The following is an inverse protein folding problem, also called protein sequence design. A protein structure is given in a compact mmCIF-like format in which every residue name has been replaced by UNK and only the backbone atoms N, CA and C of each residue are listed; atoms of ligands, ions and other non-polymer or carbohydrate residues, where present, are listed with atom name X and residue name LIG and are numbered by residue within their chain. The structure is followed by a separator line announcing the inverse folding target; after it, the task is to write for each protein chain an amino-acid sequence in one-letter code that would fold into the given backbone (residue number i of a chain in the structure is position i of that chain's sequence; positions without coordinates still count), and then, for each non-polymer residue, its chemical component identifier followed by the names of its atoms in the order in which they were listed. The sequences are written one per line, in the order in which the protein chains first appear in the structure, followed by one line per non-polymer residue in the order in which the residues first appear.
data_IF_248948667245
#
_entry.id   IF_248948667245
#
_cell.length_a   1.000
_cell.length_b   1.000
_cell.length_c   1.000
_cell.angle_alpha   90.00
_cell.angle_beta   90.00
_cell.angle_gamma   90.00
#
_symmetry.space_group_name_H-M   'P 1'
#
loop_
_entity.id
_entity.type
_entity.pdbx_description
1 polymer ?
#
# COMPACT_ATOMS: atom_id res chain seq x y z
N UNK A 1 -6.76 16.73 24.34
CA UNK A 1 -6.22 15.81 25.21
C UNK A 1 -7.03 14.97 25.26
N UNK A 2 -8.57 14.69 25.61
CA UNK A 2 -9.23 13.51 26.19
C UNK A 2 -9.25 12.78 24.71
N UNK A 3 -9.55 13.09 23.43
CA UNK A 3 -9.62 12.70 22.11
C UNK A 3 -8.82 12.08 21.87
N UNK A 4 -7.30 12.38 22.00
CA UNK A 4 -6.21 11.89 21.41
C UNK A 4 -5.77 10.54 22.37
N UNK A 5 -6.23 11.16 23.98
CA UNK A 5 -6.06 9.77 24.66
C UNK A 5 -7.08 8.42 24.41
N UNK A 6 -8.35 8.71 24.33
CA UNK A 6 -9.41 8.01 23.36
C UNK A 6 -8.83 7.42 22.29
N UNK A 7 -8.57 8.02 21.15
CA UNK A 7 -7.71 7.65 19.81
C UNK A 7 -7.00 6.66 20.36
N UNK A 8 -5.95 6.36 21.06
CA UNK A 8 -5.14 5.41 21.39
C UNK A 8 -5.47 3.83 22.02
N UNK A 9 -6.05 4.62 23.21
CA UNK A 9 -7.03 3.33 23.81
C UNK A 9 -8.15 2.53 23.16
N UNK A 10 -9.13 3.19 22.53
CA UNK A 10 -10.23 2.46 21.88
C UNK A 10 -9.30 1.70 20.20
N UNK A 11 -8.27 2.49 20.01
CA UNK A 11 -7.58 1.61 18.80
C UNK A 11 -7.47 -0.09 19.48
N UNK A 12 -6.42 0.41 20.75
CA UNK A 12 -6.17 -1.24 21.30
C UNK A 12 -7.29 -1.68 21.77
N UNK A 13 -8.49 -1.31 22.76
CA UNK A 13 -9.76 -1.74 22.52
C UNK A 13 -10.09 -2.55 21.53
N UNK A 14 -10.25 -2.12 19.91
CA UNK A 14 -10.90 -2.53 18.81
C UNK A 14 -10.07 -3.64 18.28
N UNK A 15 -8.92 -3.18 18.45
CA UNK A 15 -7.69 -4.63 18.20
C UNK A 15 -8.13 -6.06 19.18
N UNK A 16 -7.86 -5.41 20.56
CA UNK A 16 -8.24 -6.77 21.26
C UNK A 16 -9.44 -7.65 21.18
N UNK A 17 -10.76 -6.90 20.28
CA UNK A 17 -12.31 -7.54 20.35
C UNK A 17 -11.75 -8.12 19.00
N UNK A 18 -11.56 -7.42 17.58
CA UNK A 18 -11.28 -8.53 16.75
C UNK A 18 -10.35 -9.02 16.70
N UNK A 19 -9.08 -9.53 17.53
CA UNK A 19 -8.23 -10.01 17.64
C UNK A 19 -8.52 -11.59 18.59
N UNK A 20 -9.31 -11.18 19.16
CA UNK A 20 -9.48 -12.43 20.80
C UNK A 20 -8.60 -13.31 20.56
N UNK A 21 -7.23 -13.40 20.37
CA UNK A 21 -6.08 -14.00 20.67
C UNK A 21 -6.43 -14.91 18.93
N UNK A 22 -6.23 -14.30 18.21
CA UNK A 22 -6.27 -14.58 16.72
C UNK A 22 -7.48 -15.70 16.27
N UNK A 23 -8.28 -16.29 17.64
CA UNK A 23 -9.59 -17.06 17.43
C UNK A 23 -10.51 -16.12 16.30
N UNK A 24 -11.10 -14.97 16.44
CA UNK A 24 -11.78 -14.33 15.68
C UNK A 24 -11.57 -13.43 14.08
N UNK A 25 -10.03 -13.12 14.81
CA UNK A 25 -9.54 -12.75 13.24
C UNK A 25 -9.17 -13.47 12.31
N UNK A 26 -8.97 -14.87 12.80
CA UNK A 26 -9.13 -16.21 11.45
C UNK A 26 -10.30 -16.68 11.21
N UNK A 27 -11.52 -16.19 11.87
CA UNK A 27 -13.12 -16.71 11.22
C UNK A 27 -13.67 -15.89 10.53
N UNK A 28 -13.89 -16.64 9.41
CA UNK A 28 -14.46 -15.88 8.31
C UNK A 28 -16.06 -16.00 7.65
N UNK A 29 -16.27 -16.39 9.30
CA UNK A 29 -17.70 -16.33 9.30
C UNK A 29 -18.09 -15.17 10.61
N UNK A 30 -18.26 -13.65 9.86
CA UNK A 30 -19.24 -13.18 10.64
C UNK A 30 -20.54 -13.40 11.86
N UNK A 31 -20.85 -13.85 11.34
CA UNK A 31 -22.64 -15.06 12.12
C UNK A 31 -22.36 -15.84 13.32
N UNK A 32 -21.12 -16.73 13.32
CA UNK A 32 -20.28 -17.30 14.25
C UNK A 32 -19.99 -16.40 14.91
N UNK A 33 -18.84 -15.38 14.80
CA UNK A 33 -18.31 -14.57 15.70
C UNK A 33 -19.84 -13.63 16.87
N UNK A 34 -20.70 -13.34 15.97
CA UNK A 34 -21.98 -13.01 16.67
C UNK A 34 -23.09 -13.36 17.32
N UNK A 35 -22.89 -15.06 16.93
CA UNK A 35 -23.19 -16.30 17.93
C UNK A 35 -22.22 -16.29 19.12
N UNK A 36 -20.95 -16.27 18.92
CA UNK A 36 -20.12 -16.44 19.88
C UNK A 36 -20.23 -15.25 21.03
N UNK A 37 -20.06 -13.99 20.66
CA UNK A 37 -20.46 -12.71 21.00
C UNK A 37 -22.08 -12.56 21.98
N UNK A 38 -22.66 -13.48 21.17
CA UNK A 38 -24.40 -13.36 22.48
C UNK A 38 -24.08 -14.37 23.73
N UNK A 39 -23.42 -15.56 23.27
CA UNK A 39 -23.11 -16.51 23.83
C UNK A 39 -21.85 -15.81 25.31
N UNK A 40 -21.09 -15.45 25.38
CA UNK A 40 -19.94 -14.67 26.07
C UNK A 40 -21.30 -12.66 26.96
N UNK A 41 -22.26 -13.19 26.78
CA UNK A 41 -23.10 -12.33 27.68
C UNK A 41 -23.29 -10.51 26.59
N UNK A 42 -22.74 -10.56 25.33
CA UNK A 42 -23.02 -9.31 24.41
C UNK A 42 -21.53 -8.27 24.90
N UNK A 43 -21.74 -7.76 23.92
CA UNK A 43 -20.53 -6.55 24.20
C UNK A 43 -20.26 -5.70 25.45
N UNK A 44 -21.30 -5.08 26.13
CA UNK A 44 -21.35 -4.72 27.60
C UNK A 44 -21.07 -5.67 28.44
N UNK A 45 -21.29 -7.20 28.57
CA UNK A 45 -20.79 -8.20 29.29
C UNK A 45 -18.95 -8.24 29.68
N UNK A 46 -18.42 -7.91 28.17
CA UNK A 46 -16.84 -8.09 27.98
C UNK A 46 -16.04 -7.39 29.22
N UNK A 47 -15.23 -8.23 29.29
CA UNK A 47 -14.11 -7.26 30.29
C UNK A 47 -12.93 -7.79 29.55
N UNK A 48 -11.54 -7.09 29.18
CA UNK A 48 -11.12 -7.28 28.47
C UNK A 48 -9.57 -7.21 29.26
N UNK A 49 -9.00 -8.30 29.41
CA UNK A 49 -7.63 -8.64 30.31
C UNK A 49 -6.38 -9.31 29.18
N UNK A 50 -5.28 -8.99 29.60
CA UNK A 50 -3.99 -9.42 28.60
C UNK A 50 -4.16 -11.19 28.57
N UNK A 51 -4.92 -11.95 29.48
CA UNK A 51 -5.00 -13.33 29.44
C UNK A 51 -5.80 -13.63 28.68
N UNK A 52 -6.97 -12.89 28.20
CA UNK A 52 -8.22 -13.07 27.21
C UNK A 52 -8.16 -12.60 26.04
N UNK A 53 -8.13 -11.35 26.60
CA UNK A 53 -8.09 -10.17 25.40
C UNK A 53 -6.79 -9.80 25.04
N UNK A 54 -5.97 -10.25 24.36
CA UNK A 54 -4.31 -9.54 24.31
C UNK A 54 -4.80 -8.46 22.96
N UNK A 55 -4.23 -7.35 22.82
CA UNK A 55 -3.73 -6.93 21.85
C UNK A 55 -2.68 -7.56 21.09
N UNK A 56 -3.14 -7.68 18.74
CA UNK A 56 -2.36 -7.90 18.57
C UNK A 56 -0.97 -7.44 18.22
N UNK A 57 -0.32 -7.46 17.26
CA UNK A 57 0.86 -6.92 16.39
C UNK A 57 0.22 -5.35 15.94
N UNK A 58 -0.54 -5.41 15.89
CA UNK A 58 -1.34 -4.13 15.04
C UNK A 58 -1.37 -3.19 16.14
N UNK A 59 -1.41 -3.11 17.53
CA UNK A 59 -1.16 -2.03 18.55
C UNK A 59 0.27 -1.85 18.94
N UNK A 60 0.72 -2.72 19.06
CA UNK A 60 2.10 -2.99 19.28
C UNK A 60 3.02 -2.04 18.95
N UNK A 61 2.56 -2.21 17.18
CA UNK A 61 3.29 -1.63 16.12
C UNK A 61 2.84 0.14 16.20
N UNK A 62 1.74 0.19 16.28
CA UNK A 62 1.09 1.81 16.71
C UNK A 62 2.15 2.44 17.66
N UNK A 63 1.55 1.15 18.86
CA UNK A 63 2.53 1.79 20.01
C UNK A 63 4.09 2.64 19.82
N UNK A 64 4.66 1.53 19.00
CA UNK A 64 6.39 1.83 18.66
C UNK A 64 6.56 2.90 17.52
N UNK A 65 5.32 3.01 16.87
CA UNK A 65 5.40 4.48 15.87
C UNK A 65 5.27 5.98 16.94
N UNK A 66 4.21 5.83 17.68
CA UNK A 66 3.28 6.40 18.72
C UNK A 66 5.35 7.38 19.30
N UNK A 67 5.74 5.91 20.37
CA UNK A 67 6.83 6.31 20.99
C UNK A 67 7.68 6.88 20.05
N UNK A 68 8.00 6.60 18.65
CA UNK A 68 9.42 7.36 18.29
C UNK A 68 9.11 8.29 17.98
N UNK A 69 7.32 8.96 17.05
CA UNK A 69 7.11 10.04 17.45
C UNK A 69 7.17 11.25 18.84
N UNK A 70 7.23 10.68 19.97
CA UNK A 70 7.27 11.31 20.78
C UNK A 70 8.33 11.72 21.83
N UNK A 71 9.51 11.04 21.11
CA UNK A 71 11.00 11.31 20.95
C UNK A 71 11.92 12.55 19.98
N UNK A 72 12.69 13.33 21.17
CA UNK A 72 13.25 14.78 20.34
C UNK A 72 13.90 14.55 19.58
N UNK A 73 13.65 14.81 18.35
CA UNK A 73 14.72 14.14 16.86
C UNK A 73 14.71 15.58 16.36
N UNK A 74 15.80 15.86 15.88
CA UNK A 74 16.53 17.03 15.27
C UNK A 74 16.32 17.68 13.78
N UNK A 75 16.06 15.98 12.97
CA UNK A 75 15.62 16.03 11.69
C UNK A 75 14.53 14.77 11.17
N UNK A 76 14.13 14.37 10.34
CA UNK A 76 13.20 13.58 9.68
C UNK A 76 14.48 12.16 9.71
N UNK A 77 15.23 12.34 9.35
CA UNK A 77 16.34 11.31 9.56
C UNK A 77 16.91 10.97 10.89
N UNK A 78 16.31 11.26 11.75
CA UNK A 78 16.45 10.66 13.21
C UNK A 78 15.09 10.68 13.70
N UNK A 79 14.30 10.97 13.16
CA UNK A 79 13.13 10.02 13.96
C UNK A 79 12.88 8.68 12.78
N UNK A 80 13.67 9.04 11.48
CA UNK A 80 13.37 7.52 10.64
C UNK A 80 13.99 6.52 11.19
N UNK A 81 15.33 6.83 11.67
CA UNK A 81 16.34 5.79 13.14
C UNK A 81 15.62 5.38 13.99
N UNK A 82 15.17 6.61 14.96
CA UNK A 82 14.18 6.12 15.92
C UNK A 82 13.10 5.14 15.60
N UNK A 83 12.23 5.64 14.79
CA UNK A 83 11.49 4.04 14.09
C UNK A 83 12.19 2.86 14.02
N UNK A 84 13.22 2.65 13.01
CA UNK A 84 14.02 1.68 12.94
C UNK A 84 13.93 0.80 14.33
N UNK A 85 14.80 1.82 15.05
CA UNK A 85 15.42 0.68 16.82
C UNK A 85 14.33 0.35 17.16
N UNK A 86 12.88 1.05 17.10
CA UNK A 86 11.78 0.66 17.85
C UNK A 86 10.81 -0.08 17.31
N UNK A 87 10.79 -0.40 16.03
CA UNK A 87 10.17 -1.30 15.16
C UNK A 87 11.08 -2.55 15.14
N UNK A 88 12.41 -2.72 14.96
CA UNK A 88 13.42 -4.15 15.84
C UNK A 88 13.02 -4.43 17.12
N UNK A 89 13.08 -3.85 17.85
CA UNK A 89 12.56 -4.26 19.18
C UNK A 89 11.59 -4.54 19.71
N UNK A 90 10.47 -4.34 18.46
CA UNK A 90 9.01 -4.52 18.75
C UNK A 90 8.80 -5.96 17.80
N UNK A 91 9.34 -6.62 16.93
CA UNK A 91 9.62 -7.71 16.12
C UNK A 91 9.65 -8.61 17.37
N UNK A 92 10.35 -8.47 18.70
CA UNK A 92 10.44 -9.69 19.27
C UNK A 92 9.31 -9.77 20.23
N UNK A 93 8.22 -8.85 20.30
CA UNK A 93 7.12 -8.68 21.23
C UNK A 93 6.07 -8.99 20.10
N UNK A 94 5.99 -8.95 19.11
CA UNK A 94 5.11 -9.19 18.49
C UNK A 94 4.82 -10.82 17.93
N UNK A 95 5.94 -11.42 17.67
CA UNK A 95 6.44 -13.07 17.41
C UNK A 95 5.14 -13.49 18.57
N UNK A 96 4.76 -13.49 19.49
CA UNK A 96 3.77 -13.87 20.31
C UNK A 96 2.28 -13.24 19.96
N UNK A 97 1.86 -13.21 18.91
CA UNK A 97 0.96 -12.28 18.49
C UNK A 97 0.69 -12.51 17.30
N UNK A 98 0.96 -13.39 16.48
CA UNK A 98 1.10 -14.24 15.47
C UNK A 98 0.91 -13.03 13.91
N UNK A 99 1.81 -12.40 13.98
CA UNK A 99 2.19 -10.72 13.18
C UNK A 99 2.22 -11.05 11.62
N UNK A 100 1.25 -10.47 11.09
CA UNK A 100 1.80 -10.03 9.77
C UNK A 100 3.02 -10.45 9.18
N UNK A 101 3.23 -11.59 8.16
CA UNK A 101 4.52 -11.78 7.75
C UNK A 101 5.37 -10.67 7.13
N UNK A 102 4.55 -9.74 6.61
CA UNK A 102 5.22 -8.90 5.68
C UNK A 102 5.81 -7.85 6.73
N UNK A 103 5.39 -7.52 7.91
CA UNK A 103 5.87 -6.66 9.00
C UNK A 103 7.29 -7.37 9.77
N UNK A 104 7.21 -8.46 10.11
CA UNK A 104 8.52 -9.12 10.98
C UNK A 104 9.25 -9.80 9.61
N UNK A 105 8.83 -9.61 8.37
CA UNK A 105 10.08 -9.42 7.09
C UNK A 105 10.84 -8.29 6.73
N UNK A 106 9.74 -7.06 6.58
CA UNK A 106 10.49 -5.87 6.67
C UNK A 106 11.05 -5.25 7.84
N UNK A 107 10.54 -5.69 9.17
CA UNK A 107 12.03 -5.02 10.18
C UNK A 107 13.12 -6.09 10.18
N UNK A 108 13.18 -7.52 10.07
CA UNK A 108 14.27 -8.13 9.06
C UNK A 108 15.49 -7.46 8.55
N UNK A 109 14.86 -6.70 7.64
CA UNK A 109 15.34 -5.89 6.75
C UNK A 109 16.26 -4.62 6.88
N UNK A 110 15.10 -3.89 8.05
CA UNK A 110 16.19 -2.46 8.75
C UNK A 110 17.03 -3.09 9.42
N UNK A 111 18.21 -2.01 9.47
CA UNK A 111 19.83 -1.67 9.50
C UNK A 111 19.94 -0.54 10.87
N UNK A 112 19.81 -1.29 12.52
CA UNK A 112 19.15 -0.02 13.32
C UNK A 112 20.94 0.32 13.76
N UNK A 113 21.98 -0.68 13.43
CA UNK A 113 23.46 -0.03 13.50
C UNK A 113 23.67 0.96 11.93
N UNK A 114 23.29 1.05 11.35
CA UNK A 114 23.50 1.92 10.53
C UNK A 114 23.29 3.38 10.32
N UNK A 115 23.66 4.19 9.92
CA UNK A 115 23.20 5.44 10.53
C UNK A 115 22.88 5.83 8.53
N UNK A 116 23.25 5.86 7.86
CA UNK A 116 22.95 6.08 6.16
C UNK A 116 21.71 5.30 5.59
N UNK A 117 20.22 5.28 5.55
CA UNK A 117 19.28 4.82 4.93
C UNK A 117 19.06 3.66 5.50
N UNK A 118 18.86 3.70 7.13
CA UNK A 118 18.52 2.42 7.96
C UNK A 118 17.56 1.82 7.58
N UNK A 119 16.65 2.67 7.32
CA UNK A 119 14.89 3.06 7.01
C UNK A 119 14.55 1.93 5.49
N UNK A 120 15.55 2.18 4.46
CA UNK A 120 15.42 1.53 3.29
C UNK A 120 15.78 0.18 3.34
N UNK A 121 14.32 -0.51 2.89
CA UNK A 121 13.77 -1.72 2.55
C UNK A 121 14.55 -2.16 0.96
N UNK A 122 14.17 -3.53 0.23
CA UNK A 122 13.85 -3.53 -1.05
C UNK A 122 12.52 -3.30 -1.16
N UNK A 123 11.59 -3.50 -2.83
CA UNK A 123 10.44 -3.67 -2.88
C UNK A 123 10.36 -5.23 -2.29
N UNK A 124 9.04 -5.06 -1.68
CA UNK A 124 8.64 -6.13 -1.26
C UNK A 124 7.19 -6.54 -1.58
N UNK A 125 7.13 -7.57 -2.57
CA UNK A 125 5.77 -8.03 -3.33
C UNK A 125 4.71 -8.65 -1.78
N UNK A 126 5.22 -9.31 -0.80
CA UNK A 126 4.32 -9.29 0.22
C UNK A 126 4.11 -8.22 0.92
N UNK A 127 4.38 -6.70 0.99
CA UNK A 127 4.17 -5.53 1.42
C UNK A 127 2.67 -4.78 1.45
N UNK A 128 2.11 -5.77 0.44
CA UNK A 128 0.23 -5.03 0.35
C UNK A 128 -0.23 -5.38 1.25
N UNK A 129 -0.02 -6.19 2.21
CA UNK A 129 -0.62 -5.66 3.52
C UNK A 129 -0.71 -5.11 4.35
N UNK A 130 -1.93 -5.08 5.34
CA UNK A 130 -2.56 -4.07 6.19
C UNK A 130 -1.32 -3.24 7.24
N UNK A 131 -0.33 -4.13 7.75
CA UNK A 131 0.50 -3.47 8.78
C UNK A 131 1.01 -2.54 8.88
N UNK A 132 1.14 -1.93 7.45
CA UNK A 132 1.46 -0.03 7.39
C UNK A 132 0.42 0.70 7.59
N UNK A 133 -0.64 0.63 7.73
CA UNK A 133 -1.87 0.84 8.22
C UNK A 133 -2.28 1.18 9.04
N UNK A 134 -1.60 0.00 9.98
CA UNK A 134 -2.75 -0.09 11.37
C UNK A 134 -1.70 0.47 12.30
N UNK A 135 -0.38 0.95 11.76
CA UNK A 135 0.48 1.92 12.85
C UNK A 135 0.61 3.17 12.62
N UNK A 136 -0.24 3.78 11.67
CA UNK A 136 -0.05 5.52 10.88
C UNK A 136 -0.39 6.29 11.46
N UNK A 137 -1.95 5.74 12.44
CA UNK A 137 -2.40 6.67 12.79
C UNK A 137 -2.24 8.13 14.09
N UNK A 138 -1.08 7.71 14.50
CA UNK A 138 -0.41 8.55 15.61
C UNK A 138 0.47 9.71 14.44
N UNK A 139 0.85 9.18 13.26
CA UNK A 139 1.59 10.13 12.75
C UNK A 139 -0.09 11.44 11.91
N UNK A 140 -0.72 10.93 11.51
CA UNK A 140 -2.14 11.95 11.56
C UNK A 140 -2.15 13.06 13.02
N UNK A 141 -2.12 12.09 13.81
CA UNK A 141 -2.40 12.75 15.28
C UNK A 141 -1.14 14.18 15.92
N UNK A 142 -0.03 13.69 15.46
CA UNK A 142 1.29 14.23 15.41
C UNK A 142 1.61 15.43 14.60
N UNK A 143 0.87 14.99 12.85
CA UNK A 143 0.85 16.32 12.02
C UNK A 143 -0.31 16.86 11.40
N UNK A 144 -1.36 17.36 12.38
CA UNK A 144 -2.80 17.38 12.07
C UNK A 144 -2.77 18.64 11.37
N UNK A 145 -1.68 19.23 11.71
CA UNK A 145 -1.81 20.63 11.10
C UNK A 145 -1.80 20.44 9.70
N UNK A 146 -2.64 21.62 8.70
CA UNK A 146 -2.73 21.76 7.35
C UNK A 146 -1.16 21.97 6.93
N UNK A 147 -0.36 22.90 7.33
CA UNK A 147 1.06 23.98 7.39
C UNK A 147 1.97 21.76 7.75
N UNK A 148 1.55 21.11 8.22
CA UNK A 148 2.45 19.99 8.43
C UNK A 148 2.06 18.40 7.22
N UNK A 149 1.36 18.89 6.76
CA UNK A 149 0.78 17.78 5.24
C UNK A 149 2.32 17.29 4.97
N UNK A 150 3.03 18.29 4.25
CA UNK A 150 4.26 17.61 3.47
C UNK A 150 5.23 17.03 4.73
N UNK A 151 5.22 16.81 5.92
CA UNK A 151 5.69 16.38 6.59
C UNK A 151 4.76 14.66 7.11
N UNK A 152 3.62 15.05 7.28
CA UNK A 152 2.81 14.04 7.07
C UNK A 152 2.60 12.83 6.06
N UNK A 153 2.67 13.18 4.95
CA UNK A 153 3.55 12.68 3.95
C UNK A 153 4.21 12.03 3.75
N UNK A 154 5.53 12.40 4.15
CA UNK A 154 6.89 12.06 4.04
C UNK A 154 6.80 10.67 5.08
N UNK A 155 6.52 11.50 6.31
CA UNK A 155 6.96 10.15 7.51
C UNK A 155 5.76 8.94 7.54
N UNK A 156 4.85 9.53 7.06
CA UNK A 156 3.90 7.73 6.69
C UNK A 156 4.12 7.47 5.61
N UNK A 157 4.57 8.00 4.60
CA UNK A 157 5.25 7.02 3.49
C UNK A 157 6.33 5.91 3.95
N UNK A 158 7.52 6.83 4.72
CA UNK A 158 8.57 6.11 5.00
C UNK A 158 8.23 5.32 6.33
N UNK A 159 7.53 5.71 7.23
CA UNK A 159 7.06 4.37 8.07
C UNK A 159 6.14 3.33 7.62
N UNK A 160 5.54 3.30 6.51
CA UNK A 160 5.18 1.95 5.72
C UNK A 160 5.63 1.77 4.95
N UNK A 161 6.44 1.88 4.55
CA UNK A 161 7.51 1.11 3.39
C UNK A 161 8.66 0.55 4.35
N UNK A 162 9.31 1.03 5.22
CA UNK A 162 10.16 0.28 6.30
C UNK A 162 9.57 -0.93 6.26
N UNK A 163 8.56 -1.43 6.31
CA UNK A 163 7.82 -3.03 6.65
C UNK A 163 7.11 -2.73 5.13
N UNK A 164 6.33 -2.86 4.57
CA UNK A 164 5.90 -2.38 3.71
C UNK A 164 5.90 -1.85 2.41
N UNK A 165 7.38 -2.19 1.64
CA UNK A 165 7.57 -1.54 0.60
C UNK A 165 7.06 -2.10 -0.53
N UNK A 166 5.69 -1.23 -0.89
CA UNK A 166 4.77 -1.77 -1.79
C UNK A 166 3.65 -0.94 -1.78
N UNK A 167 3.14 0.17 -2.82
CA UNK A 167 2.57 0.80 -2.88
C UNK A 167 0.98 0.91 -2.27
N UNK A 168 0.36 -0.09 -2.56
CA UNK A 168 -0.59 -0.62 -1.72
C UNK A 168 -0.50 -0.53 -0.01
N UNK A 169 0.49 -0.92 0.54
CA UNK A 169 1.01 -1.16 1.49
C UNK A 169 1.04 0.49 1.99
N UNK A 170 2.49 1.09 1.61
CA UNK A 170 2.66 2.39 1.91
C UNK A 170 1.62 3.19 2.02
N UNK A 171 0.51 3.14 0.82
CA UNK A 171 -0.32 4.35 0.83
C UNK A 171 -1.47 4.33 2.07
N UNK A 172 -2.06 2.80 2.32
CA UNK A 172 -2.59 2.34 3.64
C UNK A 172 -1.98 3.21 4.89
N UNK A 173 -0.70 3.33 4.78
CA UNK A 173 -0.21 4.06 6.01
C UNK A 173 -0.59 5.75 6.10
N UNK A 174 -0.08 6.18 4.21
CA UNK A 174 -0.89 7.70 4.27
C UNK A 174 -2.12 7.68 4.61
N UNK A 175 -2.90 6.81 4.11
CA UNK A 175 -4.29 6.78 4.35
C UNK A 175 -4.67 7.38 6.12
N UNK A 176 -4.75 6.31 6.43
CA UNK A 176 -4.87 6.45 8.20
C UNK A 176 -4.00 7.38 8.80
N UNK A 177 -3.16 7.78 8.52
CA UNK A 177 -2.09 9.04 9.20
C UNK A 177 -3.21 10.40 8.33
N UNK A 178 -3.59 10.20 7.22
CA UNK A 178 -4.37 11.80 6.61
C UNK A 178 -5.61 11.57 7.10
N UNK A 179 -6.64 10.18 7.56
CA UNK A 179 -7.96 10.46 8.35
C UNK A 179 -7.79 10.62 9.61
N UNK A 180 -6.81 10.71 10.24
CA UNK A 180 -6.34 10.60 11.75
C UNK A 180 -6.63 12.21 12.19
N UNK A 181 -5.68 12.88 10.74
CA UNK A 181 -5.10 14.08 11.13
C UNK A 181 -6.68 14.93 11.04
N UNK A 182 -7.32 14.43 8.99
CA UNK A 182 -9.18 15.16 9.47
C UNK A 182 -9.90 14.68 10.55
N UNK A 183 -9.95 13.77 11.28
CA UNK A 183 -10.58 13.62 12.48
C UNK A 183 -10.47 14.81 13.30
N UNK A 184 -8.78 15.27 13.84
CA UNK A 184 -8.38 15.92 14.45
C UNK A 184 -8.90 17.21 14.39
N UNK A 185 -8.74 17.44 12.82
CA UNK A 185 -9.27 18.70 12.63
C UNK A 185 -10.73 18.90 12.03
N UNK A 186 -11.83 17.57 12.59
CA UNK A 186 -13.32 17.97 12.44
C UNK A 186 -13.58 18.37 10.94
N UNK A 187 -12.90 18.02 10.19
CA UNK A 187 -12.94 17.57 8.97
C UNK A 187 -14.66 16.42 8.85
N UNK A 188 -15.90 17.04 7.57
CA UNK A 188 -16.72 16.22 7.30
C UNK A 188 -16.40 14.90 6.76
N UNK A 189 -16.52 13.49 7.61
CA UNK A 189 -16.42 12.28 6.85
C UNK A 189 -16.49 12.16 5.63
N UNK A 190 -17.66 12.35 5.17
CA UNK A 190 -18.03 12.48 3.57
C UNK A 190 -17.10 12.64 2.66
N UNK A 191 -16.02 13.99 3.18
CA UNK A 191 -15.14 14.13 2.47
C UNK A 191 -13.51 13.79 2.72
N UNK A 192 -13.40 13.00 3.67
CA UNK A 192 -12.31 12.29 3.64
C UNK A 192 -11.41 11.90 2.29
N UNK A 193 -12.26 10.78 2.11
CA UNK A 193 -11.48 10.25 0.38
C UNK A 193 -11.12 11.05 -0.50
N UNK A 194 -12.47 11.90 -0.49
CA UNK A 194 -12.15 12.94 -1.63
C UNK A 194 -10.96 13.94 -1.40
N UNK A 195 -10.23 14.45 -0.27
CA UNK A 195 -9.35 14.68 0.20
C UNK A 195 -8.29 14.36 0.35
N UNK A 196 -8.18 13.33 0.37
CA UNK A 196 -6.94 12.29 -0.24
C UNK A 196 -6.62 11.79 -1.36
N UNK A 197 -7.32 11.89 -2.20
CA UNK A 197 -7.20 11.78 -3.75
C UNK A 197 -6.09 13.15 -4.31
N UNK A 198 -6.52 14.58 -3.59
CA UNK A 198 -6.18 15.77 -3.86
C UNK A 198 -4.68 15.53 -2.98
N UNK A 199 -4.25 15.28 -2.05
CA UNK A 199 -2.78 14.82 -1.63
C UNK A 199 -1.75 13.77 -2.47
N UNK A 200 -2.76 12.93 -3.41
CA UNK A 200 -1.79 11.55 -3.97
C UNK A 200 -0.65 12.16 -4.96
N UNK A 201 -0.86 12.91 -5.83
CA UNK A 201 0.18 14.09 -6.38
C UNK A 201 1.59 14.19 -5.34
N UNK A 202 1.10 15.31 -4.33
CA UNK A 202 2.30 14.65 -3.36
C UNK A 202 3.48 13.53 -2.60
N UNK A 203 2.42 12.50 -2.73
CA UNK A 203 3.00 11.75 -2.29
C UNK A 203 3.46 10.53 -3.25
N UNK A 204 2.95 10.62 -4.80
CA UNK A 204 3.77 9.74 -6.10
C UNK A 204 4.90 11.17 -6.23
N UNK A 205 5.25 12.43 -6.19
CA UNK A 205 6.02 13.06 -6.18
C UNK A 205 7.16 12.28 -5.06
N UNK A 206 7.05 12.41 -3.97
CA UNK A 206 8.10 11.96 -3.03
C UNK A 206 8.33 10.64 -3.01
N UNK A 207 7.61 9.70 -3.60
CA UNK A 207 7.85 8.71 -3.84
C UNK A 207 9.18 8.25 -5.19
N UNK A 208 8.17 9.16 -6.38
CA UNK A 208 9.33 9.12 -7.40
C UNK A 208 10.88 9.76 -7.22
N UNK A 209 11.44 10.48 -5.81
CA UNK A 209 12.26 11.23 -5.72
C UNK A 209 13.43 10.33 -4.84
N UNK A 210 12.80 9.01 -4.35
CA UNK A 210 12.93 8.58 -2.52
C UNK A 210 12.94 7.10 -3.29
N UNK A 211 12.41 6.53 -4.30
CA UNK A 211 12.28 4.79 -4.60
C UNK A 211 12.74 4.95 -5.98
N UNK A 212 14.36 4.35 -5.66
CA UNK A 212 15.43 3.92 -6.68
C UNK A 212 14.96 2.52 -7.49
N UNK A 213 14.60 2.64 -8.70
CA UNK A 213 13.98 1.31 -9.24
C UNK A 213 15.15 0.43 -9.25
N UNK A 214 14.73 -0.93 -8.95
CA UNK A 214 15.59 -2.01 -8.89
C UNK A 214 14.87 -2.66 -10.17
N UNK A 215 15.33 -2.77 -10.76
CA UNK A 215 14.96 -3.08 -12.44
C UNK A 215 15.25 -4.67 -12.54
N UNK A 216 14.52 -5.63 -11.80
CA UNK A 216 15.23 -7.23 -11.99
C UNK A 216 14.28 -7.78 -12.87
N UNK A 217 15.03 -8.84 -13.53
CA UNK A 217 14.91 -9.71 -14.48
C UNK A 217 13.50 -10.57 -14.33
N UNK A 218 12.62 -11.32 -14.34
CA UNK A 218 11.89 -12.45 -13.37
C UNK A 218 11.57 -13.12 -14.91
N UNK A 219 11.66 -14.59 -14.45
CA UNK A 219 10.93 -15.55 -15.09
C UNK A 219 9.28 -15.53 -16.04
N UNK A 220 8.97 -16.26 -16.49
CA UNK A 220 7.13 -16.18 -16.50
C UNK A 220 6.51 -16.58 -15.50
N UNK A 221 7.24 -17.91 -14.91
CA UNK A 221 6.51 -18.66 -14.04
C UNK A 221 6.84 -17.46 -12.27
N UNK A 222 7.65 -16.48 -12.23
CA UNK A 222 8.03 -15.48 -11.20
C UNK A 222 6.87 -14.36 -11.51
N UNK A 223 6.74 -14.09 -12.65
CA UNK A 223 6.13 -13.28 -12.87
C UNK A 223 4.02 -13.29 -12.68
N UNK A 224 3.95 -15.13 -12.98
CA UNK A 224 2.38 -14.95 -12.55
C UNK A 224 2.53 -15.24 -10.97
N UNK A 225 3.54 -15.70 -10.17
CA UNK A 225 3.34 -15.47 -9.14
C UNK A 225 3.17 -13.97 -8.46
N UNK A 226 4.12 -13.02 -9.11
CA UNK A 226 3.97 -11.87 -8.77
C UNK A 226 2.63 -10.76 -9.19
N UNK A 227 1.92 -11.50 -10.08
CA UNK A 227 0.77 -10.89 -10.42
C UNK A 227 -0.23 -11.42 -9.44
N UNK A 228 -0.69 -12.69 -9.69
CA UNK A 228 -1.34 -13.50 -8.59
C UNK A 228 -1.18 -12.97 -7.39
N UNK A 229 0.24 -12.27 -6.84
CA UNK A 229 -0.34 -12.10 -5.47
C UNK A 229 -0.38 -10.35 -5.37
N UNK A 230 -0.32 -9.43 -6.41
CA UNK A 230 -1.25 -8.07 -6.67
C UNK A 230 -2.30 -7.91 -6.85
N UNK A 231 -3.07 -9.70 -7.12
CA UNK A 231 -4.71 -9.17 -7.15
C UNK A 231 -5.31 -9.63 -5.47
N UNK A 232 -6.10 -8.93 -5.45
CA UNK A 232 -7.05 -9.16 -4.07
C UNK A 232 -7.88 -10.65 -4.49
N UNK A 233 -7.62 -11.22 -5.54
CA UNK A 233 -8.49 -12.43 -5.43
C UNK A 233 -7.77 -13.71 -6.26
N UNK A 234 -6.62 -13.50 -6.17
CA UNK A 234 -5.55 -14.48 -6.50
C UNK A 234 -5.55 -14.40 -8.32
N UNK A 235 -6.05 -13.73 -8.84
CA UNK A 235 -5.32 -13.62 -10.38
C UNK A 235 -5.60 -12.17 -11.16
N UNK A 236 -4.30 -11.87 -11.32
CA UNK A 236 -3.62 -10.43 -11.86
C UNK A 236 -4.37 -9.72 -12.53
N UNK A 237 -4.73 -8.28 -12.31
CA UNK A 237 -5.25 -7.78 -13.14
C UNK A 237 -6.56 -7.85 -13.63
N UNK A 238 -7.36 -8.55 -12.73
CA UNK A 238 -8.66 -8.64 -12.84
C UNK A 238 -9.54 -7.43 -12.37
N UNK A 239 -8.94 -6.44 -11.46
CA UNK A 239 -9.48 -5.41 -10.72
C UNK A 239 -8.73 -4.35 -11.40
N UNK A 240 -9.06 -3.02 -10.87
CA UNK A 240 -8.72 -1.55 -11.13
C UNK A 240 -7.82 -1.53 -10.62
N UNK A 241 -7.06 -1.75 -9.58
CA UNK A 241 -5.71 -1.34 -8.96
C UNK A 241 -5.03 -1.86 -10.16
N UNK A 242 -4.98 -3.26 -9.79
CA UNK A 242 -3.80 -4.54 -10.27
C UNK A 242 -3.42 -4.53 -12.01
N UNK A 243 -4.53 -4.14 -13.04
CA UNK A 243 -4.80 -4.08 -14.29
C UNK A 243 -3.36 -3.04 -14.69
N UNK A 244 -3.73 -1.23 -14.37
CA UNK A 244 -2.92 -0.98 -14.73
C UNK A 244 -1.68 -0.41 -14.19
N UNK A 245 -1.47 -1.14 -12.66
CA UNK A 245 -0.15 -1.43 -12.28
C UNK A 245 0.98 -2.69 -13.05
N UNK A 246 0.28 -3.85 -13.74
CA UNK A 246 1.30 -4.51 -14.47
C UNK A 246 1.66 -3.76 -15.61
N UNK A 247 0.62 -3.28 -16.22
CA UNK A 247 0.74 -2.93 -17.32
C UNK A 247 1.90 -1.61 -17.21
N UNK A 248 1.82 -0.87 -16.13
CA UNK A 248 2.85 0.11 -16.06
C UNK A 248 4.33 -0.35 -15.38
N UNK A 249 4.41 -1.57 -15.00
CA UNK A 249 5.76 -2.05 -14.70
C UNK A 249 6.52 -3.21 -15.73
N UNK A 250 5.41 -3.46 -16.99
CA UNK A 250 6.00 -3.97 -17.71
C UNK A 250 6.64 -2.83 -18.80
N UNK A 251 5.87 -1.76 -18.73
CA UNK A 251 6.20 -0.47 -19.40
C UNK A 251 7.59 0.10 -19.29
N UNK A 252 7.64 0.18 -17.71
CA UNK A 252 8.87 0.56 -17.05
C UNK A 252 10.20 -0.37 -17.42
N UNK A 253 9.60 -1.66 -17.44
CA UNK A 253 10.79 -2.78 -17.64
C UNK A 253 11.46 -2.85 -18.88
N UNK A 254 10.41 -2.54 -19.62
CA UNK A 254 10.44 -2.79 -21.37
C UNK A 254 10.99 -1.59 -22.37
N UNK A 255 10.93 -0.19 -21.77
CA UNK A 255 10.99 0.62 -22.56
C UNK A 255 10.73 0.68 -23.92
N UNK A 256 11.44 0.74 -24.83
CA UNK A 256 10.92 0.55 -26.34
C UNK A 256 10.92 -0.52 -26.67
N UNK A 257 11.15 -1.82 -25.78
CA UNK A 257 11.40 -2.91 -26.80
C UNK A 257 9.67 -3.87 -26.49
N UNK A 258 8.92 -4.09 -27.33
CA UNK A 258 7.54 -4.40 -28.16
C UNK A 258 7.73 -5.69 -27.21
N UNK A 259 8.78 -6.64 -27.57
CA UNK A 259 8.63 -8.27 -27.41
C UNK A 259 8.92 -7.93 -25.29
N UNK A 260 9.61 -7.56 -24.81
CA UNK A 260 9.64 -7.44 -23.59
C UNK A 260 8.32 -7.29 -23.15
N UNK A 261 8.01 -5.76 -23.59
CA UNK A 261 6.72 -5.44 -22.86
C UNK A 261 5.69 -6.64 -23.21
N UNK A 262 5.41 -7.10 -24.46
CA UNK A 262 4.72 -8.19 -24.70
C UNK A 262 4.91 -9.50 -23.52
N UNK A 263 5.76 -10.19 -23.24
CA UNK A 263 6.47 -11.28 -22.31
C UNK A 263 5.76 -10.54 -20.94
N UNK A 264 5.65 -9.62 -20.58
CA UNK A 264 5.50 -9.01 -19.53
C UNK A 264 3.60 -8.69 -19.24
N UNK A 265 3.13 -7.89 -20.21
CA UNK A 265 1.81 -7.25 -19.88
C UNK A 265 0.84 -8.21 -20.63
N UNK A 266 1.67 -8.80 -21.71
CA UNK A 266 0.18 -9.94 -22.30
C UNK A 266 0.39 -11.58 -22.67
N UNK A 267 1.72 -11.63 -21.67
CA UNK A 267 1.51 -13.06 -22.02
C UNK A 267 2.41 -13.76 -20.51
N UNK A 268 0.97 -13.53 -19.93
CA UNK A 268 0.91 -13.85 -18.36
C UNK A 268 -0.73 -14.75 -17.99
N UNK A 269 -0.61 -15.60 -16.66
CA UNK A 269 -1.56 -16.34 -16.49
C UNK A 269 -2.48 -15.43 -15.63
N UNK A 270 -2.96 -14.27 -15.65
CA UNK A 270 -3.89 -13.37 -15.14
C UNK A 270 -5.03 -12.95 -16.12
N UNK A 271 -5.44 -11.72 -15.67
CA UNK A 271 -6.11 -11.16 -16.49
C UNK A 271 -5.54 -10.47 -18.03
N UNK A 272 -4.84 -10.91 -18.53
CA UNK A 272 -3.64 -10.74 -19.56
C UNK A 272 -4.60 -9.79 -20.68
N UNK A 273 -5.50 -9.73 -21.13
CA UNK A 273 -6.11 -9.17 -22.16
C UNK A 273 -6.60 -7.60 -21.80
N UNK A 274 -6.82 -7.53 -20.71
CA UNK A 274 -7.03 -6.06 -19.85
C UNK A 274 -5.37 -5.06 -19.51
N UNK A 275 -4.63 -5.96 -18.74
CA UNK A 275 -3.17 -5.49 -18.60
C UNK A 275 -2.67 -5.23 -20.42
N UNK A 276 -2.90 -5.82 -20.86
CA UNK A 276 -2.18 -5.80 -22.47
C UNK A 276 -2.69 -4.68 -23.65
N UNK A 277 -4.47 -4.74 -23.32
CA UNK A 277 -5.27 -3.39 -23.77
C UNK A 277 -4.06 -2.39 -23.12
N UNK A 278 -3.97 -1.83 -21.95
CA UNK A 278 -3.18 -0.71 -21.57
C UNK A 278 -2.53 -0.84 -21.53
N UNK A 279 -1.56 -1.23 -21.52
CA UNK A 279 0.21 -1.32 -22.08
C UNK A 279 0.25 -1.63 -23.51
N UNK A 280 -0.69 -1.84 -24.25
CA UNK A 280 -0.03 -1.65 -25.98
C UNK A 280 -0.63 -0.37 -26.28
N UNK A 281 -1.98 0.33 -25.26
CA UNK A 281 -2.47 1.79 -26.00
C UNK A 281 -1.25 2.99 -25.77
N UNK A 282 -0.69 2.69 -24.25
CA UNK A 282 0.49 3.28 -23.75
C UNK A 282 1.37 3.48 -24.74
N UNK A 283 2.16 2.33 -24.98
CA UNK A 283 3.35 2.03 -26.00
C UNK A 283 3.36 2.65 -26.85
N UNK A 284 2.08 2.17 -27.51
CA UNK A 284 1.68 2.94 -28.97
C UNK A 284 1.70 4.51 -28.89
N UNK A 285 1.05 5.12 -27.87
CA UNK A 285 1.20 6.71 -27.95
C UNK A 285 2.82 6.64 -28.04
N UNK A 286 3.57 6.44 -26.77
CA UNK A 286 5.28 6.54 -26.58
C UNK A 286 5.93 6.58 -27.48
N UNK A 287 5.74 5.32 -28.34
CA UNK A 287 6.78 4.92 -29.31
C UNK A 287 6.45 4.74 -30.95
N UNK A 288 4.64 4.57 -30.67
CA UNK A 288 4.19 4.07 -32.40
C UNK A 288 4.69 2.87 -32.56
N UNK A 289 4.57 2.22 -33.77
CA UNK A 289 4.64 1.25 -34.37
C UNK A 289 5.96 0.52 -34.92
N UNK A 290 7.02 1.88 -34.43
CA UNK A 290 8.44 1.46 -35.11
C UNK A 290 9.34 0.75 -34.86
N UNK A 291 8.56 -0.57 -33.99
CA UNK A 291 9.37 -1.68 -33.22
C UNK A 291 8.47 -2.60 -33.21
N UNK A 292 7.36 -2.75 -33.80
CA UNK A 292 6.21 -3.18 -33.53
C UNK A 292 6.06 -4.34 -35.27
N UNK A 293 6.57 -5.46 -35.12
CA UNK A 293 6.05 -6.42 -36.13
C UNK A 293 4.76 -6.17 -37.26
N UNK A 294 4.68 -5.81 -38.39
CA UNK A 294 3.32 -6.06 -39.35
C UNK A 294 2.79 -7.00 -38.58
N UNK A 295 2.87 -7.92 -38.94
CA UNK A 295 1.84 -8.92 -38.92
C UNK A 295 1.04 -8.74 -37.85
N UNK A 296 1.57 -8.64 -36.48
CA UNK A 296 0.78 -8.74 -35.56
C UNK A 296 -0.69 -7.22 -34.94
N UNK A 297 -0.51 -6.59 -36.52
CA UNK A 297 -1.73 -5.49 -36.38
C UNK A 297 -2.07 -5.78 -37.84
N UNK A 298 -1.70 -6.20 -39.01
CA UNK A 298 -2.05 -5.93 -40.52
C UNK A 298 -3.01 -6.15 -40.75
N UNK A 299 -3.39 -7.27 -39.99
CA UNK A 299 -4.99 -8.04 -39.98
C UNK A 299 -5.92 -8.30 -38.84
N UNK A 300 -5.67 -7.40 -38.18
CA UNK A 300 -6.38 -7.15 -36.68
C UNK A 300 -7.61 -6.69 -37.32
N UNK A 301 -8.64 -7.92 -36.35
CA UNK A 301 -9.80 -7.24 -36.54
C UNK A 301 -9.68 -6.05 -35.98
N UNK A 302 -11.00 -4.93 -36.95
CA UNK A 302 -11.56 -3.92 -36.79
C UNK A 302 -9.92 -2.94 -36.59
N UNK A 303 -9.24 -3.24 -37.94
CA UNK A 303 -7.81 -2.37 -37.57
C UNK A 303 -8.38 -1.00 -37.92
N UNK A 304 -9.37 -0.88 -39.45
CA UNK A 304 -9.25 0.39 -40.06
C UNK A 304 -10.20 1.07 -39.34
N UNK A 305 -11.34 0.25 -38.47
CA UNK A 305 -11.73 1.47 -37.90
C UNK A 305 -11.30 2.00 -36.44
N UNK A 306 -10.10 1.09 -35.64
CA UNK A 306 -9.07 1.57 -34.68
C UNK A 306 -8.20 3.09 -35.20
N UNK A 307 -7.93 2.60 -36.23
CA UNK A 307 -7.23 3.62 -37.01
C UNK A 307 -7.70 4.79 -36.99
N UNK A 308 -9.18 4.89 -37.42
CA UNK A 308 -9.46 5.92 -38.05
C UNK A 308 -10.24 6.62 -36.35
N UNK A 309 -10.64 5.99 -35.87
CA UNK A 309 -10.95 6.67 -34.08
C UNK A 309 -9.24 7.28 -33.65
N UNK A 310 -8.14 6.45 -33.79
CA UNK A 310 -6.95 7.46 -33.31
C UNK A 310 -7.04 8.99 -33.64
N UNK A 311 -7.25 8.54 -35.28
CA UNK A 311 -7.08 9.66 -36.35
C UNK A 311 -8.27 10.82 -35.64
N UNK A 312 -9.25 10.65 -35.39
CA UNK A 312 -10.40 11.22 -34.89
C UNK A 312 -10.15 12.15 -33.57
N UNK A 313 -9.99 11.37 -32.70
CA UNK A 313 -9.17 11.50 -31.35
C UNK A 313 -8.35 12.50 -31.42
N UNK A 314 -7.21 12.44 -32.00
CA UNK A 314 -6.13 13.22 -32.14
C UNK A 314 -6.80 14.98 -33.12
N UNK A 315 -7.21 14.55 -33.91
CA UNK A 315 -8.22 16.21 -34.57
C UNK A 315 -8.55 16.58 -33.58
N UNK A 316 -9.91 15.93 -32.82
CA UNK A 316 -10.71 16.39 -31.51
C UNK A 316 -9.83 17.23 -30.90
N UNK A 317 -9.26 16.53 -29.68
CA UNK A 317 -8.12 16.73 -29.01
C UNK A 317 -7.56 18.18 -29.52
N UNK A 318 -6.83 18.37 -30.72
CA UNK A 318 -6.27 19.60 -31.52
C UNK A 318 -7.31 20.71 -31.62
N UNK A 319 -8.56 20.35 -31.79
CA UNK A 319 -9.25 21.42 -32.34
C UNK A 319 -10.33 22.34 -31.06
N UNK A 320 -10.01 21.64 -29.90
CA UNK A 320 -10.28 22.00 -28.74
C UNK A 320 -9.09 22.58 -28.24
N UNK A 321 -9.52 24.10 -28.47
CA UNK A 321 -8.60 24.76 -27.55
C UNK A 321 -9.44 26.02 -26.95
#
# INVERSE_FOLDING_TARGET
MEKFQAAMLLGGVGDALGYRKASWENCTSGAQIQEELKSLGGLDSLVLDADSWPVSDGTLMHMATAEALLTDNWSLEDLYRELVRLYVEAVVKIQLRQPDPATVEGCSQLKPDNYLLAWHTPFNEKGSGFGAATKAMCIGMRYWQTERLDTLVKVSIEAGRMTHNHPTGFLGSLCTALFASYAVQGRPLVQWGRDMLKVLPMAEEYCRKTIRHMADKYDAEEMDRIYKRWSSEGRGGRRGHDAPMIAYDALLSAGSDWKQLCNRAMFHGGESGATGSIAGCLYGLLHGLKNVSKGLYENLENRVQLESLGEKLFRHASCEK
#
